data_IF_964745233928
#
_entry.id   IF_964745233928
#
_cell.length_a   1.000
_cell.length_b   1.000
_cell.length_c   1.000
_cell.angle_alpha   90.00
_cell.angle_beta   90.00
_cell.angle_gamma   90.00
#
_symmetry.space_group_name_H-M   'P 1'
#
loop_
_entity.id
_entity.type
_entity.pdbx_description
1 polymer ?
#
# COMPACT_ATOMS: atom_id res chain seq x y z
N UNK A 1 -5.72 16.82 4.29
CA UNK A 1 -6.67 17.39 3.21
C UNK A 1 -7.24 15.86 2.72
N UNK A 2 -8.64 15.75 2.74
CA UNK A 2 -9.21 14.16 2.65
C UNK A 2 -9.30 14.49 1.17
N UNK A 3 -8.53 13.59 0.14
CA UNK A 3 -9.47 12.83 -0.77
C UNK A 3 -10.55 12.39 -1.54
N UNK A 4 -11.41 12.32 -2.23
CA UNK A 4 -12.81 11.13 -1.64
C UNK A 4 -13.01 10.81 -0.13
N UNK A 5 -13.31 11.69 0.42
CA UNK A 5 -13.61 10.96 2.20
C UNK A 5 -12.36 10.24 2.72
N UNK A 6 -11.30 10.19 1.62
CA UNK A 6 -10.17 9.44 2.46
C UNK A 6 -9.08 10.08 3.09
N UNK A 7 -8.35 9.54 3.78
CA UNK A 7 -7.10 10.36 4.47
C UNK A 7 -5.98 10.25 3.05
N UNK A 8 -5.14 11.46 3.10
CA UNK A 8 -4.14 11.54 2.09
C UNK A 8 -3.33 10.05 1.91
N UNK A 9 -2.81 9.27 3.07
CA UNK A 9 -2.01 8.11 2.69
C UNK A 9 -2.59 7.43 2.38
N UNK A 10 -4.20 7.01 2.72
CA UNK A 10 -5.11 5.77 2.04
C UNK A 10 -5.16 5.98 0.40
N UNK A 11 -5.41 6.99 -0.15
CA UNK A 11 -5.99 8.07 -1.54
C UNK A 11 -4.51 7.35 -2.48
N UNK A 12 -3.79 7.62 -1.33
CA UNK A 12 -2.32 7.68 -1.97
C UNK A 12 -2.04 6.06 -2.69
N UNK A 13 -2.10 5.45 -1.68
CA UNK A 13 -2.30 3.98 -1.15
C UNK A 13 -2.95 3.23 -2.17
N UNK A 14 -4.43 3.28 -1.93
CA UNK A 14 -5.63 2.71 -3.12
C UNK A 14 -5.26 2.54 -4.64
N UNK A 15 -4.70 4.65 -4.80
CA UNK A 15 -4.07 4.52 -6.04
C UNK A 15 -3.09 4.15 -6.75
N UNK A 16 -2.04 3.86 -6.04
CA UNK A 16 -1.27 2.68 -6.25
C UNK A 16 -1.21 0.83 -6.45
N UNK A 17 -2.13 0.42 -5.60
CA UNK A 17 -3.12 -0.72 -6.05
C UNK A 17 -3.70 -0.62 -6.84
N UNK A 18 -4.85 0.10 -7.51
CA UNK A 18 -5.73 0.14 -8.37
C UNK A 18 -5.04 0.35 -9.80
N UNK A 19 -3.59 0.86 -9.71
CA UNK A 19 -2.53 1.03 -11.23
C UNK A 19 -1.86 -0.45 -11.43
N UNK A 20 -2.53 -1.28 -10.54
CA UNK A 20 -1.77 -2.69 -11.04
C UNK A 20 -0.24 -3.00 -10.35
N UNK A 21 0.44 -1.24 -9.80
CA UNK A 21 1.97 -1.49 -9.08
C UNK A 21 2.16 -2.62 -8.29
N UNK A 22 3.72 -2.99 -8.24
CA UNK A 22 3.83 -4.38 -7.28
C UNK A 22 3.89 -3.85 -6.20
N UNK A 23 3.73 -4.67 -5.06
CA UNK A 23 4.13 -4.72 -3.74
C UNK A 23 5.13 -3.43 -3.55
N UNK A 24 6.49 -4.34 -4.08
CA UNK A 24 7.40 -3.27 -3.82
C UNK A 24 7.53 -1.89 -4.49
N UNK A 25 6.94 -1.74 -4.98
CA UNK A 25 7.06 -0.40 -5.72
C UNK A 25 6.06 0.67 -5.63
N UNK A 26 4.64 0.01 -4.47
CA UNK A 26 4.37 0.95 -3.46
C UNK A 26 4.88 1.42 -2.49
N UNK A 27 5.58 -0.40 -1.51
CA UNK A 27 5.54 0.25 -0.18
C UNK A 27 7.20 0.88 -0.16
N UNK A 28 7.89 0.65 -1.44
CA UNK A 28 8.72 1.79 -1.64
C UNK A 28 8.55 3.41 -1.02
N UNK A 29 7.47 3.25 -2.11
CA UNK A 29 6.50 5.30 -2.10
C UNK A 29 6.69 5.43 -0.81
N UNK A 30 6.61 4.45 0.24
CA UNK A 30 5.76 4.61 1.71
C UNK A 30 6.92 4.79 2.62
N UNK A 31 8.40 4.50 2.10
CA UNK A 31 9.69 4.34 2.74
C UNK A 31 9.48 3.37 3.80
N UNK A 32 8.45 2.20 3.49
CA UNK A 32 7.96 0.87 4.51
C UNK A 32 9.14 0.47 4.78
N UNK A 33 9.94 -0.04 5.63
CA UNK A 33 11.16 -0.64 6.30
C UNK A 33 11.06 -2.30 5.94
N UNK A 34 12.19 -2.78 5.37
CA UNK A 34 12.10 -4.27 5.27
C UNK A 34 13.17 -4.69 5.27
N UNK A 35 13.21 -6.34 5.43
CA UNK A 35 14.89 -7.06 5.59
C UNK A 35 14.82 -7.97 4.09
N UNK A 36 16.25 -8.57 3.62
CA UNK A 36 15.67 -9.13 2.71
C UNK A 36 16.37 -10.92 3.25
N UNK A 37 14.86 -11.51 3.18
CA UNK A 37 15.17 -12.76 3.51
C UNK A 37 15.33 -13.82 2.15
N UNK A 38 15.93 -15.30 1.88
CA UNK A 38 15.60 -15.65 1.08
C UNK A 38 16.01 -14.86 -0.54
N UNK A 39 16.45 -13.79 -0.59
CA UNK A 39 16.40 -12.95 -1.87
C UNK A 39 14.61 -12.71 -1.76
N UNK A 40 13.66 -12.50 -0.44
CA UNK A 40 12.78 -11.52 -0.90
C UNK A 40 12.62 -11.15 -0.10
N UNK A 41 11.74 -9.86 -0.21
CA UNK A 41 11.50 -8.47 0.90
C UNK A 41 10.48 -8.64 1.56
N UNK A 42 10.49 -8.99 2.77
CA UNK A 42 9.81 -9.26 4.09
C UNK A 42 9.49 -7.73 5.01
N UNK A 43 8.55 -7.42 4.87
CA UNK A 43 8.28 -5.99 5.16
C UNK A 43 7.88 -5.98 7.08
N UNK A 44 8.22 -4.59 7.62
CA UNK A 44 7.91 -4.81 8.99
C UNK A 44 6.40 -5.16 9.16
N UNK A 45 5.99 -5.92 10.05
CA UNK A 45 4.43 -5.81 9.90
C UNK A 45 3.98 -4.82 11.35
N UNK A 46 4.22 -4.53 11.97
CA UNK A 46 3.96 -3.14 12.68
C UNK A 46 4.50 -2.01 12.22
N UNK A 47 4.88 -1.73 10.93
CA UNK A 47 4.67 0.00 10.01
C UNK A 47 3.53 0.03 9.87
N UNK A 48 2.58 1.29 10.50
CA UNK A 48 1.43 1.58 9.66
C UNK A 48 1.43 1.74 8.09
N UNK A 49 2.52 1.74 7.29
CA UNK A 49 1.79 2.35 5.86
C UNK A 49 1.50 0.61 5.75
N UNK A 50 2.72 -0.37 6.10
CA UNK A 50 2.09 -1.46 5.58
C UNK A 50 0.92 -2.24 5.62
N UNK A 51 0.52 -1.67 7.31
CA UNK A 51 -1.11 -2.25 7.88
C UNK A 51 -2.10 -1.56 7.20
N UNK A 52 -1.62 -0.08 6.20
CA UNK A 52 -2.46 0.40 5.63
C UNK A 52 -2.74 -0.42 3.95
N UNK A 53 -1.60 -0.85 4.01
CA UNK A 53 -1.22 -1.34 2.29
C UNK A 53 -2.19 -3.04 2.85
N UNK A 54 -1.65 -3.84 3.65
CA UNK A 54 -2.62 -5.11 3.71
C UNK A 54 -4.50 -4.67 3.96
N UNK A 55 -5.15 -3.94 5.11
CA UNK A 55 -5.71 -3.54 4.93
C UNK A 55 -6.45 -3.52 3.15
N UNK A 56 -6.21 -2.81 2.59
CA UNK A 56 -6.59 -1.91 1.47
C UNK A 56 -6.59 -3.22 0.47
N UNK A 57 -5.64 -4.90 0.88
CA UNK A 57 -5.45 -6.25 -0.12
C UNK A 57 -6.80 -6.20 -0.24
N UNK A 58 -7.14 -6.57 1.20
CA UNK A 58 -7.98 -7.43 2.09
C UNK A 58 -9.54 -7.22 1.80
N UNK A 59 -9.72 -5.42 1.37
CA UNK A 59 -10.83 -5.00 0.47
C UNK A 59 -11.53 -5.72 -0.57
N UNK A 60 -10.46 -5.85 -1.73
CA UNK A 60 -10.54 -6.10 -2.92
C UNK A 60 -10.60 -5.90 -3.86
N UNK A 61 -10.67 -6.03 -5.15
CA UNK A 61 -10.34 -5.33 -6.34
C UNK A 61 -10.92 -3.64 -6.14
N UNK A 62 -10.16 -2.94 -6.07
CA UNK A 62 -10.45 -1.14 -6.15
C UNK A 62 -10.64 -0.65 -7.21
N UNK A 63 -11.05 -1.32 -8.15
CA UNK A 63 -11.52 0.00 -9.26
C UNK A 63 -11.81 1.08 -9.01
N UNK A 64 -11.31 1.96 -9.93
CA UNK A 64 -11.29 3.14 -10.13
C UNK A 64 -12.75 3.20 -10.64
N UNK A 65 -14.03 2.85 -10.40
CA UNK A 65 -15.52 3.34 -10.76
C UNK A 65 -16.06 4.17 -9.68
N UNK A 66 -15.56 5.84 -10.71
CA UNK A 66 -16.33 6.77 -11.10
C UNK A 66 -17.02 6.84 -12.06
#
# INVERSE_FOLDING_TARGET
MKLHGLDHADAKMVRQIAKGNSAEHILDKFEVPYKVVKGKRVYHENDPDYVRYMKWLEHGPLTYSA
#
